data_IF_662621218162
#
_entry.id   IF_662621218162
#
_cell.length_a   1.000
_cell.length_b   1.000
_cell.length_c   1.000
_cell.angle_alpha   90.00
_cell.angle_beta   90.00
_cell.angle_gamma   90.00
#
_symmetry.space_group_name_H-M   'P 1'
#
loop_
_entity.id
_entity.type
_entity.pdbx_description
1 polymer ?
#
# COMPACT_ATOMS: atom_id res chain seq x y z
N UNK A 1 -4.58 -8.76 19.99
CA UNK A 1 -5.39 -9.20 18.72
C UNK A 1 -5.12 -10.68 18.49
N UNK A 2 -4.11 -10.91 17.51
CA UNK A 2 -3.51 -11.96 17.53
C UNK A 2 -3.85 -13.28 18.41
N UNK A 3 -3.20 -13.32 19.49
CA UNK A 3 -3.26 -14.13 20.89
C UNK A 3 -4.66 -14.36 21.41
N UNK A 4 -5.23 -12.84 21.17
CA UNK A 4 -7.04 -13.22 21.75
C UNK A 4 -7.67 -13.89 21.12
N UNK A 5 -7.53 -13.93 19.12
CA UNK A 5 -8.68 -14.10 18.37
C UNK A 5 -7.90 -16.11 18.93
N UNK A 6 -6.65 -16.53 18.16
CA UNK A 6 -6.65 -17.64 18.71
C UNK A 6 -6.25 -18.53 20.44
N UNK A 7 -6.79 -17.33 21.04
CA UNK A 7 -7.28 -18.09 22.07
C UNK A 7 -8.55 -18.44 22.67
N UNK A 8 -9.54 -17.65 21.49
CA UNK A 8 -11.11 -17.82 21.10
C UNK A 8 -11.42 -18.78 20.38
N UNK A 9 -10.28 -19.68 19.71
CA UNK A 9 -10.58 -20.99 18.96
C UNK A 9 -10.14 -20.51 17.26
N UNK A 10 -10.02 -19.61 17.15
CA UNK A 10 -9.65 -19.00 15.83
C UNK A 10 -8.41 -20.10 15.43
N UNK A 11 -8.22 -20.01 14.39
CA UNK A 11 -6.89 -20.95 13.51
C UNK A 11 -6.47 -19.87 13.40
N UNK A 12 -4.69 -20.09 13.56
CA UNK A 12 -3.79 -19.06 13.42
C UNK A 12 -3.85 -18.23 12.00
N UNK A 13 -3.99 -19.01 10.84
CA UNK A 13 -4.63 -18.39 9.38
C UNK A 13 -5.70 -17.30 8.91
N UNK A 14 -7.07 -17.85 9.71
CA UNK A 14 -8.16 -16.81 10.28
C UNK A 14 -7.56 -15.28 10.61
N UNK A 15 -6.97 -16.00 11.72
CA UNK A 15 -6.36 -14.44 12.62
C UNK A 15 -5.41 -14.08 11.95
N UNK A 16 -4.54 -14.65 11.27
CA UNK A 16 -3.46 -13.70 10.18
C UNK A 16 -4.77 -13.04 9.51
N UNK A 17 -5.24 -13.48 8.39
CA UNK A 17 -6.09 -13.20 7.29
C UNK A 17 -7.20 -11.88 7.68
N UNK A 18 -7.63 -11.77 9.16
CA UNK A 18 -8.52 -10.84 9.72
C UNK A 18 -7.42 -9.80 9.97
N UNK A 19 -6.10 -9.86 10.59
CA UNK A 19 -5.10 -8.48 10.58
C UNK A 19 -4.78 -8.32 9.78
N UNK A 20 -5.01 -9.27 8.49
CA UNK A 20 -4.25 -8.44 7.18
C UNK A 20 -5.52 -7.54 6.32
N UNK A 21 -6.56 -7.88 6.45
CA UNK A 21 -7.81 -7.76 6.01
C UNK A 21 -7.92 -6.00 7.22
N UNK A 22 -7.51 -5.93 8.26
CA UNK A 22 -8.40 -4.65 8.77
C UNK A 22 -6.46 -3.84 8.72
N UNK A 23 -5.43 -4.47 8.39
CA UNK A 23 -4.16 -3.84 7.64
C UNK A 23 -4.49 -2.89 6.28
N UNK A 24 -4.55 -3.88 5.79
CA UNK A 24 -5.32 -3.77 4.44
C UNK A 24 -6.26 -2.08 4.22
N UNK A 25 -7.05 -2.15 5.07
CA UNK A 25 -8.51 -1.09 5.23
C UNK A 25 -7.61 0.14 5.98
N UNK A 26 -6.56 0.06 6.24
CA UNK A 26 -6.20 1.13 6.79
C UNK A 26 -4.65 1.96 5.80
N UNK A 27 -4.40 0.56 5.22
CA UNK A 27 -3.11 1.15 4.45
C UNK A 27 -3.83 2.13 2.89
N UNK A 28 -5.01 1.22 2.48
CA UNK A 28 -5.65 2.13 1.27
C UNK A 28 -6.10 3.62 1.66
N UNK A 29 -6.27 3.75 2.94
CA UNK A 29 -6.58 5.07 3.28
C UNK A 29 -5.45 5.87 3.42
N UNK A 30 -4.28 5.07 3.64
CA UNK A 30 -2.92 5.86 4.36
C UNK A 30 -2.42 6.26 2.65
N UNK A 31 -2.48 5.20 1.51
CA UNK A 31 -2.15 5.45 0.52
C UNK A 31 -2.82 5.96 -0.60
N UNK A 32 -4.04 6.59 -0.55
CA UNK A 32 -4.69 7.39 -1.43
C UNK A 32 -4.00 8.91 -1.00
N UNK A 33 -4.01 9.71 -0.35
CA UNK A 33 -3.69 10.52 -0.22
C UNK A 33 -2.12 11.18 -0.70
N UNK A 34 -1.03 10.17 -0.90
CA UNK A 34 0.00 10.56 -1.60
C UNK A 34 0.20 10.28 -2.98
N UNK A 35 -0.78 9.37 -3.25
CA UNK A 35 -1.78 8.57 -5.16
C UNK A 35 -1.74 10.20 -5.42
N UNK A 36 -3.03 10.76 -4.47
CA UNK A 36 -3.98 12.05 -5.31
C UNK A 36 -2.67 13.09 -5.32
N UNK A 37 -2.09 13.25 -4.35
CA UNK A 37 -1.39 14.55 -4.21
C UNK A 37 0.02 14.27 -5.48
N UNK A 38 0.15 13.13 -5.72
CA UNK A 38 1.22 12.97 -6.66
C UNK A 38 0.59 13.54 -8.45
N UNK A 39 -0.52 13.20 -7.95
CA UNK A 39 -1.45 13.17 -9.78
C UNK A 39 -1.58 14.83 -9.80
N UNK A 40 -1.82 15.47 -9.07
CA UNK A 40 -1.98 17.07 -8.75
C UNK A 40 -0.59 17.59 -9.29
N UNK A 41 0.53 16.84 -9.21
CA UNK A 41 1.90 17.57 -9.66
C UNK A 41 2.45 17.06 -10.72
N UNK A 42 1.91 16.48 -11.16
CA UNK A 42 2.58 15.29 -12.73
C UNK A 42 1.53 14.67 -12.91
N UNK A 43 1.21 14.67 -14.25
CA UNK A 43 0.67 13.42 -15.32
C UNK A 43 1.82 12.31 -15.43
N UNK A 44 3.16 12.73 -15.63
CA UNK A 44 4.04 10.83 -15.92
C UNK A 44 3.94 9.96 -14.52
N UNK A 45 3.21 9.17 -15.18
CA UNK A 45 3.42 7.67 -14.06
C UNK A 45 4.49 7.35 -13.36
N UNK A 46 5.26 7.37 -13.85
CA UNK A 46 6.86 7.37 -13.07
C UNK A 46 7.32 7.90 -11.99
N UNK A 47 7.19 9.88 -12.31
CA UNK A 47 7.26 10.88 -11.54
C UNK A 47 5.77 10.54 -10.19
N UNK A 48 4.93 10.66 -10.86
CA UNK A 48 3.73 10.50 -9.95
C UNK A 48 4.07 9.09 -8.80
N UNK A 49 4.48 7.97 -9.28
CA UNK A 49 5.09 6.71 -8.56
C UNK A 49 5.78 6.89 -7.56
N UNK A 50 6.77 7.74 -8.13
CA UNK A 50 8.23 8.50 -7.31
C UNK A 50 7.56 9.36 -6.19
N UNK A 51 7.10 10.07 -6.52
CA UNK A 51 6.49 11.31 -5.29
C UNK A 51 5.80 10.36 -4.67
N UNK A 52 4.57 9.84 -4.85
CA UNK A 52 3.83 8.74 -3.58
C UNK A 52 4.78 7.71 -2.90
N UNK A 53 6.09 7.36 -3.14
CA UNK A 53 6.23 6.58 -2.82
C UNK A 53 7.21 7.27 -1.76
N UNK A 54 8.08 8.55 -2.33
CA UNK A 54 8.67 9.47 -1.47
C UNK A 54 7.86 10.23 -0.14
N UNK A 55 6.54 10.56 0.00
CA UNK A 55 6.04 10.78 0.36
C UNK A 55 5.25 9.66 1.81
N UNK A 56 5.27 8.62 1.63
CA UNK A 56 4.99 7.31 1.90
C UNK A 56 5.48 7.15 2.97
N UNK A 57 6.97 7.19 2.07
CA UNK A 57 8.44 6.74 3.02
C UNK A 57 9.05 7.76 3.97
N UNK A 58 8.34 9.06 4.15
CA UNK A 58 8.22 10.40 4.71
C UNK A 58 7.40 10.11 6.39
N UNK A 59 6.29 10.29 5.22
CA UNK A 59 4.94 9.89 6.36
C UNK A 59 3.88 8.74 6.06
N UNK A 60 3.59 8.11 6.89
CA UNK A 60 4.27 7.62 8.37
C UNK A 60 5.34 7.12 8.37
N UNK A 61 6.07 6.33 7.63
CA UNK A 61 7.41 5.50 7.31
C UNK A 61 8.67 5.74 7.60
N UNK A 62 8.59 7.27 8.25
CA UNK A 62 9.91 8.29 8.39
C UNK A 62 10.96 7.75 9.27
N UNK A 63 12.21 8.32 8.97
CA UNK A 63 13.26 8.30 10.32
C UNK A 63 12.48 8.85 11.31
N UNK A 64 13.46 8.69 12.70
CA UNK A 64 14.25 7.95 12.94
C UNK A 64 13.79 6.64 12.68
N UNK A 65 12.62 5.81 12.86
CA UNK A 65 11.96 4.25 12.82
C UNK A 65 12.00 3.43 12.08
N UNK A 66 12.55 4.02 10.48
CA UNK A 66 11.90 3.53 9.50
C UNK A 66 13.72 3.90 8.92
N UNK A 67 14.79 2.93 8.63
CA UNK A 67 15.82 3.89 7.78
C UNK A 67 15.95 2.69 5.97
N UNK A 68 15.60 4.01 5.03
CA UNK A 68 15.45 3.72 3.76
C UNK A 68 16.41 4.28 3.29
N UNK A 69 17.03 3.01 2.42
CA UNK A 69 18.63 3.96 1.25
C UNK A 69 17.58 3.52 -0.21
N UNK A 70 17.79 4.63 -1.27
CA UNK A 70 17.22 4.45 -2.58
C UNK A 70 18.38 3.88 -3.18
N UNK A 71 18.72 3.50 -4.32
CA UNK A 71 18.99 2.49 -4.72
C UNK A 71 18.42 2.44 -6.64
N UNK A 72 19.85 2.97 -7.29
CA UNK A 72 19.62 2.44 -8.51
C UNK A 72 19.40 1.81 -9.53
N UNK A 73 17.60 1.25 -9.69
CA UNK A 73 17.17 0.27 -10.27
C UNK A 73 16.82 0.08 -11.45
N UNK A 74 17.78 1.32 -12.78
CA UNK A 74 17.08 1.82 -13.77
C UNK A 74 15.83 2.60 -14.21
N UNK A 75 15.77 2.83 -15.57
CA UNK A 75 14.86 3.71 -16.12
C UNK A 75 13.41 2.86 -15.77
N UNK A 76 12.48 4.01 -14.95
CA UNK A 76 11.09 3.39 -14.75
C UNK A 76 10.71 2.77 -14.08
N UNK A 77 11.75 2.97 -13.09
CA UNK A 77 11.92 1.74 -11.66
C UNK A 77 12.17 2.58 -10.48
N UNK A 78 11.48 2.83 -9.28
CA UNK A 78 11.18 3.15 -7.90
C UNK A 78 12.04 2.51 -7.21
N UNK A 79 13.67 2.69 -6.77
CA UNK A 79 14.36 1.65 -6.40
C UNK A 79 14.79 1.93 -4.67
N UNK A 80 14.56 1.41 -4.22
CA UNK A 80 15.07 1.59 -2.58
C UNK A 80 15.03 -0.15 -1.82
N UNK A 81 15.77 0.39 -0.53
CA UNK A 81 15.93 -0.43 0.28
C UNK A 81 15.45 0.04 2.09
N UNK A 82 14.68 -1.40 2.52
CA UNK A 82 14.45 -1.13 3.50
C UNK A 82 15.43 -1.40 4.62
N UNK A 83 16.04 -1.03 5.57
CA UNK A 83 17.63 -1.30 6.32
C UNK A 83 17.02 -1.49 7.90
N UNK A 84 15.65 -0.87 8.12
CA UNK A 84 15.23 -1.07 9.59
C UNK A 84 14.01 -0.93 9.48
N UNK A 85 13.21 -1.68 9.67
CA UNK A 85 10.81 -1.33 9.92
C UNK A 85 11.08 -2.31 11.87
N UNK A 86 10.24 -0.94 11.97
CA UNK A 86 10.42 -0.95 13.55
C UNK A 86 9.04 -2.09 13.85
N UNK A 87 8.41 -2.34 12.70
CA UNK A 87 7.12 -3.26 12.57
C UNK A 87 7.97 -4.84 12.92
N UNK A 88 8.83 -5.00 11.71
CA UNK A 88 9.71 -5.86 12.02
C UNK A 88 9.85 -6.65 13.06
N UNK A 89 10.96 -5.64 13.79
CA UNK A 89 11.31 -5.24 15.24
C UNK A 89 9.96 -5.71 15.96
N UNK A 90 9.09 -4.95 16.11
CA UNK A 90 8.24 -5.45 17.20
C UNK A 90 7.90 -7.00 17.29
N UNK A 91 7.51 -7.30 15.68
CA UNK A 91 7.17 -8.59 15.51
C UNK A 91 8.14 -9.84 16.10
N UNK A 92 9.66 -9.55 16.31
CA UNK A 92 10.29 -10.38 16.18
C UNK A 92 10.65 -10.62 17.70
N UNK A 93 10.45 -9.64 18.60
CA UNK A 93 10.43 -9.37 19.51
C UNK A 93 9.18 -10.15 20.61
N UNK A 94 7.74 -10.51 20.31
CA UNK A 94 7.53 -11.71 20.34
C UNK A 94 7.18 -12.57 19.52
N UNK A 95 8.38 -12.86 19.19
CA UNK A 95 7.93 -14.40 18.65
C UNK A 95 7.16 -14.50 17.18
N UNK A 96 6.75 -13.36 16.36
CA UNK A 96 5.44 -13.37 15.33
C UNK A 96 5.88 -12.64 14.26
N UNK A 97 7.49 -13.19 13.92
CA UNK A 97 7.78 -12.85 12.17
C UNK A 97 7.19 -13.95 11.14
N UNK A 98 6.59 -14.77 11.57
CA UNK A 98 5.77 -15.47 10.25
C UNK A 98 4.76 -14.32 10.42
N UNK A 99 3.60 -14.25 11.38
CA UNK A 99 2.45 -13.50 11.76
C UNK A 99 3.18 -12.02 10.76
N UNK A 100 4.06 -11.11 10.74
CA UNK A 100 4.50 -9.87 10.19
C UNK A 100 4.29 -9.94 8.50
N UNK A 101 5.07 -11.69 8.48
CA UNK A 101 5.68 -11.51 6.70
C UNK A 101 3.94 -12.14 5.94
N UNK A 102 3.30 -12.84 6.91
CA UNK A 102 1.88 -13.00 6.49
C UNK A 102 0.73 -12.08 6.26
N UNK A 103 1.11 -10.75 7.22
CA UNK A 103 0.75 -9.62 7.04
C UNK A 103 1.28 -8.79 6.56
N UNK A 104 1.78 -7.60 7.44
CA UNK A 104 1.92 -6.50 7.18
C UNK A 104 2.74 -6.24 5.80
N UNK A 105 3.90 -7.76 5.71
CA UNK A 105 4.96 -7.46 4.58
C UNK A 105 3.88 -7.94 3.57
N UNK A 106 2.87 -8.23 3.11
CA UNK A 106 1.86 -8.78 2.11
C UNK A 106 1.53 -7.36 1.69
N UNK A 107 1.26 -6.23 2.55
CA UNK A 107 0.17 -5.69 2.00
C UNK A 107 1.07 -4.30 0.88
N UNK A 108 2.31 -4.55 0.83
CA UNK A 108 3.07 -3.67 0.04
C UNK A 108 2.83 -4.28 -1.44
N UNK A 109 2.15 -4.85 -1.40
CA UNK A 109 1.96 -5.65 -3.56
C UNK A 109 0.51 -5.50 -3.57
N UNK A 110 -0.43 -5.28 -3.09
CA UNK A 110 -1.89 -4.52 -3.65
C UNK A 110 -1.47 -2.97 -3.59
N UNK A 111 -0.90 -2.25 -2.63
CA UNK A 111 -0.29 -1.20 -2.59
C UNK A 111 0.20 -0.68 -3.80
N UNK A 112 1.34 -1.52 -4.12
CA UNK A 112 2.12 -1.26 -5.58
C UNK A 112 1.06 -1.16 -6.64
N UNK A 113 0.35 -2.32 -6.69
CA UNK A 113 -1.27 -2.47 -7.56
C UNK A 113 -2.18 -1.18 -7.73
N UNK A 114 -2.43 -1.04 -6.39
CA UNK A 114 -2.80 0.24 -6.24
C UNK A 114 -2.53 1.74 -6.85
N UNK A 115 -0.95 1.12 -6.56
CA UNK A 115 -0.30 2.78 -7.33
C UNK A 115 -0.24 2.13 -8.87
N UNK A 116 -0.83 1.48 -9.59
CA UNK A 116 -0.83 0.94 -10.81
C UNK A 116 0.67 0.59 -11.13
N UNK A 117 1.25 0.03 -10.16
CA UNK A 117 2.42 -0.28 -10.00
C UNK A 117 2.71 -2.14 -9.91
N UNK A 118 4.15 -2.52 -10.25
CA UNK A 118 4.63 -4.10 -9.49
C UNK A 118 5.60 -3.96 -8.63
N UNK A 119 5.44 -4.79 -7.57
CA UNK A 119 6.43 -4.66 -6.74
C UNK A 119 7.36 -5.97 -6.83
N UNK A 120 8.40 -5.72 -7.04
CA UNK A 120 9.44 -7.27 -6.89
C UNK A 120 10.46 -7.02 -5.93
N UNK A 121 10.22 -8.39 -4.68
CA UNK A 121 10.84 -8.27 -3.72
C UNK A 121 11.56 -9.56 -3.77
N UNK A 122 12.24 -10.12 -2.74
CA UNK A 122 12.85 -11.36 -2.60
C UNK A 122 12.86 -12.04 -1.38
N UNK A 123 13.15 -10.74 -0.01
CA UNK A 123 13.33 -11.23 1.22
C UNK A 123 12.58 -10.01 2.01
N UNK A 124 12.40 -10.36 3.52
CA UNK A 124 12.12 -9.31 4.64
C UNK A 124 12.69 -9.22 5.45
N UNK A 125 13.07 -8.21 6.30
CA UNK A 125 13.37 -8.12 7.83
C UNK A 125 12.90 -9.35 7.99
N UNK A 126 11.46 -9.31 8.29
CA UNK A 126 10.84 -9.79 9.13
C UNK A 126 10.59 -11.60 8.91
N UNK A 127 11.21 -11.91 7.57
CA UNK A 127 11.68 -13.22 6.83
C UNK A 127 12.92 -13.24 7.06
N UNK A 128 14.35 -12.55 8.10
CA UNK A 128 14.97 -12.80 8.46
C UNK A 128 16.34 -12.61 6.96
N UNK A 129 16.17 -11.57 6.54
CA UNK A 129 16.83 -11.25 5.32
C UNK A 129 17.54 -9.55 5.94
N UNK A 130 18.77 -9.42 5.56
CA UNK A 130 19.61 -8.34 6.31
C UNK A 130 18.76 -6.53 6.00
N UNK A 131 17.88 -6.89 5.21
CA UNK A 131 17.44 -6.08 4.62
C UNK A 131 15.82 -6.44 3.73
N UNK A 132 15.26 -5.47 4.13
CA UNK A 132 13.40 -5.41 2.59
C UNK A 132 14.46 -5.59 0.99
N UNK A 133 15.11 -5.99 1.01
CA UNK A 133 16.06 -5.95 -0.59
C UNK A 133 15.37 -5.96 -1.66
N UNK A 134 15.59 -5.55 -2.50
CA UNK A 134 15.06 -6.01 -3.73
C UNK A 134 16.94 -6.71 -4.57
N UNK A 135 15.87 -8.35 -5.75
CA UNK A 135 16.88 -8.18 -6.77
C UNK A 135 15.92 -7.82 -8.09
N UNK A 136 15.63 -6.73 -8.45
CA UNK A 136 15.25 -6.13 -9.30
C UNK A 136 14.23 -4.94 -8.97
N UNK A 137 13.87 -4.20 -10.10
CA UNK A 137 12.84 -3.13 -9.84
C UNK A 137 11.99 -3.49 -8.44
N UNK A 138 12.00 -2.67 -7.78
CA UNK A 138 10.90 -2.70 -6.40
C UNK A 138 9.51 -1.89 -7.10
N UNK A 139 9.16 -1.05 -7.49
CA UNK A 139 8.23 -0.41 -7.98
C UNK A 139 8.34 -0.46 -9.11
N UNK A 140 7.54 -0.91 -10.28
CA UNK A 140 7.81 -0.88 -12.16
C UNK A 140 6.37 0.01 -12.21
N UNK A 141 6.73 1.26 -12.81
CA UNK A 141 5.34 1.81 -13.47
C UNK A 141 5.10 1.43 -15.14
N UNK A 142 3.82 0.78 -15.40
CA UNK A 142 3.73 0.40 -16.59
C UNK A 142 3.92 1.24 -17.92
N UNK A 143 4.55 0.33 -18.83
CA UNK A 143 5.61 1.03 -20.21
C UNK A 143 4.30 1.53 -20.74
N UNK A 144 2.71 1.86 -20.71
CA UNK A 144 2.18 2.52 -20.79
C UNK A 144 0.98 3.07 -19.51
N UNK A 145 1.00 4.60 -19.33
CA UNK A 145 -0.23 4.87 -18.32
C UNK A 145 -1.77 4.40 -18.67
N UNK A 146 -2.20 4.10 -18.24
CA UNK A 146 -3.75 3.40 -18.39
C UNK A 146 -4.22 4.81 -18.79
N UNK A 147 -5.57 5.05 -20.13
CA UNK A 147 -5.66 6.19 -19.89
C UNK A 147 -7.06 7.00 -18.60
N UNK A 148 -7.16 8.07 -18.34
CA UNK A 148 -8.10 8.81 -17.49
C UNK A 148 -9.51 7.85 -17.28
N UNK A 149 -9.84 7.16 -18.06
CA UNK A 149 -11.17 6.82 -17.75
C UNK A 149 -10.61 5.55 -16.52
N UNK A 150 -9.45 5.45 -15.99
CA UNK A 150 -9.13 4.67 -14.87
C UNK A 150 -9.52 4.66 -13.68
N UNK A 151 -10.09 5.97 -13.41
CA UNK A 151 -10.02 6.60 -12.21
C UNK A 151 -11.36 5.82 -11.41
N UNK A 152 -11.04 4.50 -10.70
CA UNK A 152 -12.10 4.47 -9.98
C UNK A 152 -12.80 5.82 -9.20
N UNK A 153 -13.89 5.76 -9.42
CA UNK A 153 -14.44 6.72 -8.46
C UNK A 153 -14.58 6.58 -7.03
N UNK A 154 -14.10 7.75 -6.11
CA UNK A 154 -14.19 7.76 -4.66
C UNK A 154 -15.58 7.21 -4.03
N UNK A 155 -14.80 6.04 -3.45
CA UNK A 155 -16.48 5.25 -2.47
C UNK A 155 -16.93 6.67 -1.58
N UNK A 156 -18.04 6.76 -2.33
CA UNK A 156 -19.24 7.57 -1.24
C UNK A 156 -19.90 8.71 -2.00
N UNK A 157 -19.30 8.95 -3.92
CA UNK A 157 -20.36 9.73 -4.80
C UNK A 157 -20.81 9.03 -5.33
N UNK A 158 -21.99 8.74 -4.45
CA UNK A 158 -23.50 8.65 -5.12
C UNK A 158 -24.16 9.82 -5.49
N UNK A 159 -24.24 9.96 -6.27
CA UNK A 159 -25.24 11.57 -7.14
C UNK A 159 -26.58 10.93 -6.68
N UNK A 160 -27.74 11.12 -5.44
CA UNK A 160 -28.88 11.14 -5.27
C UNK A 160 -29.35 12.07 -6.74
N UNK A 161 -29.47 11.20 -7.52
CA UNK A 161 -30.99 11.93 -8.84
C UNK A 161 -32.12 12.28 -8.30
N UNK A 162 -31.76 13.75 -8.08
CA UNK A 162 -32.96 13.94 -7.72
C UNK A 162 -34.64 13.75 -8.67
N UNK A 163 -34.81 12.62 -9.31
CA UNK A 163 -36.16 12.93 -9.95
C UNK A 163 -37.16 14.12 -9.67
N UNK A 164 -37.19 15.41 -9.87
CA UNK A 164 -38.15 16.15 -9.58
C UNK A 164 -39.22 15.85 -11.20
N UNK A 165 -40.71 15.02 -10.32
CA UNK A 165 -41.76 14.54 -11.02
C UNK A 165 -42.23 16.25 -11.43
N UNK A 166 -42.35 16.87 -12.51
CA UNK A 166 -43.07 17.51 -13.15
C UNK A 166 -45.01 16.96 -13.58
N UNK A 167 -45.49 17.01 -12.53
CA UNK A 167 -47.06 17.20 -12.78
C UNK A 167 -47.29 18.63 -13.02
N UNK A 168 -47.70 18.60 -14.55
CA UNK A 168 -48.25 19.55 -14.83
C UNK A 168 -49.63 19.74 -14.60
N UNK A 169 -50.43 20.96 -14.54
CA UNK A 169 -52.28 21.21 -14.20
C UNK A 169 -52.53 21.13 -15.53
N UNK A 170 -53.66 19.71 -15.36
CA UNK A 170 -55.02 19.66 -16.57
C UNK A 170 -55.77 20.36 -16.48
N UNK A 171 -56.17 21.62 -17.21
CA UNK A 171 -57.17 22.10 -17.36
C UNK A 171 -58.57 21.16 -17.92
#
# INVERSE_FOLDING_TARGET
IYEILTAAGQTKENAANLIYQIGWEIYTVMADLPWFVGGAFTQDGFQRLKLATDAFRTLPFGSPAYLWQDVDAGEGVVGFDCLRCPVAEYFASHNLSELCVQTFCKLDFPLAEQWVATLERKGTIASGAPRCARAGPAWRSPRRWPPASWRRPLPGTSHRGSARSRTGPTA
#
